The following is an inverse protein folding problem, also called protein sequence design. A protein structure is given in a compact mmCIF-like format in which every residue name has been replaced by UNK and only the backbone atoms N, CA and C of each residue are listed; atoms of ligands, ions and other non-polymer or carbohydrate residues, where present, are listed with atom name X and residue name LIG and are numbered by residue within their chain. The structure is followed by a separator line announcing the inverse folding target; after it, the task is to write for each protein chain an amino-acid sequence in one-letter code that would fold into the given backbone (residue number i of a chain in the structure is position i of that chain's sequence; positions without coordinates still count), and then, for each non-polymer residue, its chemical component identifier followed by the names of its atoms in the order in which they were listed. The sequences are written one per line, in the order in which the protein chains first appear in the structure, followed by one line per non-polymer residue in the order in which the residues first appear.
data_IF_263789800000
#
_entry.id   IF_263789800000
#
_cell.length_a   1.000
_cell.length_b   1.000
_cell.length_c   1.000
_cell.angle_alpha   90.00
_cell.angle_beta   90.00
_cell.angle_gamma   90.00
#
_symmetry.space_group_name_H-M   'P 1'
#
loop_
_entity.id
_entity.type
_entity.pdbx_description
1 polymer ?
#
# COMPACT_ATOMS: atom_id res chain seq x y z
N UNK A 1 4.86 -45.78 36.68
CA UNK A 1 5.05 -44.83 35.13
C UNK A 1 5.31 -43.36 35.08
N UNK A 2 6.41 -43.22 34.96
CA UNK A 2 6.38 -41.79 35.61
C UNK A 2 6.88 -40.92 34.03
N UNK A 3 6.32 -40.11 33.44
CA UNK A 3 6.08 -39.22 32.36
C UNK A 3 7.66 -38.47 32.90
N UNK A 4 8.40 -37.86 31.82
CA UNK A 4 9.40 -37.30 31.36
C UNK A 4 8.30 -35.96 31.35
N UNK A 5 8.51 -34.67 32.18
CA UNK A 5 8.42 -33.49 32.10
C UNK A 5 9.53 -32.87 30.97
N UNK A 6 8.58 -32.26 29.78
CA UNK A 6 9.61 -31.73 28.74
C UNK A 6 9.90 -30.25 29.59
N UNK A 7 11.20 -30.25 29.45
CA UNK A 7 12.18 -29.02 30.11
C UNK A 7 11.68 -28.13 28.67
N UNK A 8 11.05 -27.14 28.73
CA UNK A 8 11.30 -25.82 27.87
C UNK A 8 12.63 -25.33 27.76
N UNK A 9 13.29 -24.87 26.81
CA UNK A 9 14.69 -24.68 26.53
C UNK A 9 14.79 -22.47 27.09
N UNK A 10 15.73 -22.77 27.42
CA UNK A 10 15.60 -21.37 28.45
C UNK A 10 15.87 -20.31 27.55
N UNK A 11 15.03 -18.95 27.99
CA UNK A 11 15.34 -17.64 26.87
C UNK A 11 17.03 -17.81 26.49
N UNK A 12 16.79 -17.58 25.20
CA UNK A 12 18.41 -17.69 24.12
C UNK A 12 18.27 -17.83 22.72
N UNK A 13 19.71 -17.40 21.64
CA UNK A 13 19.43 -17.93 20.39
C UNK A 13 19.28 -19.44 20.24
N UNK A 14 18.94 -19.80 19.25
CA UNK A 14 18.32 -21.07 18.77
C UNK A 14 18.38 -21.12 16.91
N UNK A 15 18.61 -22.21 16.55
CA UNK A 15 18.57 -22.47 15.38
C UNK A 15 17.42 -21.99 14.95
N UNK A 16 16.85 -21.39 13.73
CA UNK A 16 15.45 -20.68 13.44
C UNK A 16 14.85 -22.19 12.63
N UNK A 17 13.77 -22.31 13.67
CA UNK A 17 12.90 -23.28 13.41
C UNK A 17 12.02 -23.49 12.14
N UNK A 18 12.28 -22.20 11.38
CA UNK A 18 11.62 -21.98 9.46
C UNK A 18 12.15 -22.13 9.15
N UNK A 19 14.02 -22.86 9.04
CA UNK A 19 14.55 -23.54 8.35
C UNK A 19 16.29 -22.55 7.56
N UNK A 20 15.93 -21.43 7.87
CA UNK A 20 16.46 -20.16 7.88
C UNK A 20 18.27 -20.87 8.58
N UNK A 21 19.42 -19.96 7.83
CA UNK A 21 20.64 -20.15 8.54
C UNK A 21 21.10 -19.86 9.77
N UNK A 22 20.44 -18.69 9.98
CA UNK A 22 20.35 -17.60 10.81
C UNK A 22 19.65 -18.23 12.23
N UNK A 23 20.50 -17.71 13.65
CA UNK A 23 19.83 -17.73 14.76
C UNK A 23 18.43 -17.03 14.90
N UNK A 24 17.48 -17.79 15.52
CA UNK A 24 16.44 -16.85 16.36
C UNK A 24 16.29 -16.83 18.06
N UNK A 25 15.74 -15.75 18.05
CA UNK A 25 15.49 -15.64 19.99
C UNK A 25 14.06 -16.23 20.17
N UNK A 26 14.59 -16.82 21.49
CA UNK A 26 13.44 -17.58 22.21
C UNK A 26 13.23 -17.04 23.30
N UNK A 27 12.08 -16.50 23.98
CA UNK A 27 11.90 -15.99 24.83
C UNK A 27 11.32 -16.65 26.24
N UNK A 28 11.45 -17.82 26.33
CA UNK A 28 11.03 -18.69 27.18
C UNK A 28 9.95 -19.42 27.02
N UNK A 29 8.46 -18.57 26.13
CA UNK A 29 7.25 -18.76 26.12
C UNK A 29 7.14 -19.13 24.16
N UNK A 30 7.53 -18.18 23.58
CA UNK A 30 7.40 -17.92 21.98
C UNK A 30 8.31 -17.65 21.32
N UNK A 31 9.13 -17.97 19.85
CA UNK A 31 10.35 -17.08 18.63
C UNK A 31 9.26 -16.04 18.70
N UNK A 32 10.15 -15.00 19.18
CA UNK A 32 10.51 -13.80 18.73
C UNK A 32 10.73 -13.09 17.18
N UNK A 33 10.33 -12.17 16.55
CA UNK A 33 11.28 -11.75 15.29
C UNK A 33 12.41 -11.33 14.99
N UNK A 34 13.11 -11.46 16.18
CA UNK A 34 15.05 -11.50 16.02
C UNK A 34 15.12 -12.64 15.57
N UNK A 35 16.40 -11.70 14.66
CA UNK A 35 17.41 -12.64 13.76
C UNK A 35 18.98 -12.34 13.57
N UNK A 36 19.45 -13.59 14.03
CA UNK A 36 20.59 -13.08 13.82
C UNK A 36 22.04 -13.88 13.06
N UNK A 37 22.20 -13.18 12.36
CA UNK A 37 23.17 -13.96 11.09
C UNK A 37 24.09 -15.27 12.45
N UNK A 38 24.22 -16.35 12.04
CA UNK A 38 25.24 -17.15 12.53
C UNK A 38 26.74 -16.91 12.07
N UNK A 39 27.51 -16.72 13.44
CA UNK A 39 29.23 -16.33 13.29
C UNK A 39 29.90 -17.49 12.47
N UNK A 40 30.21 -17.73 11.70
CA UNK A 40 31.13 -19.02 10.55
C UNK A 40 32.33 -18.82 11.63
N UNK A 41 31.77 -20.24 12.44
CA UNK A 41 33.38 -20.54 13.21
C UNK A 41 34.52 -20.79 12.27
N UNK A 42 35.45 -19.46 12.70
CA UNK A 42 36.90 -20.17 11.74
C UNK A 42 37.57 -20.67 12.96
N UNK A 43 37.91 -21.20 11.55
CA UNK A 43 38.85 -22.52 11.69
C UNK A 43 39.79 -23.15 13.02
N UNK A 44 39.89 -24.49 13.38
CA UNK A 44 40.75 -24.91 14.72
C UNK A 44 42.24 -24.34 14.27
N UNK A 45 42.39 -23.65 16.06
CA UNK A 45 43.93 -23.66 16.00
C UNK A 45 44.61 -24.25 16.84
N UNK A 46 45.47 -25.31 16.34
CA UNK A 46 46.32 -26.29 17.44
C UNK A 46 46.77 -25.41 18.37
N UNK A 47 47.09 -25.50 19.30
CA UNK A 47 47.87 -25.05 20.36
C UNK A 47 48.03 -24.71 21.24
N UNK A 48 48.68 -25.65 22.25
CA UNK A 48 49.43 -25.76 23.63
C UNK A 48 49.17 -24.91 24.74
N UNK A 49 48.71 -25.80 26.03
CA UNK A 49 48.58 -24.68 27.49
C UNK A 49 49.65 -24.20 27.57
N UNK A 50 49.05 -22.72 28.05
CA UNK A 50 50.19 -22.30 29.47
C UNK A 50 49.09 -21.21 30.08
N UNK A 51 48.76 -21.79 31.65
CA UNK A 51 47.97 -20.88 32.61
C UNK A 51 48.55 -19.85 32.44
N UNK A 52 47.51 -18.76 32.93
CA UNK A 52 47.57 -17.85 34.00
C UNK A 52 46.59 -16.89 33.81
N UNK A 53 46.02 -17.09 34.77
CA UNK A 53 44.47 -16.44 35.33
C UNK A 53 45.36 -14.78 35.90
N UNK A 54 44.27 -13.71 36.03
CA UNK A 54 44.27 -12.46 36.50
C UNK A 54 42.92 -12.60 36.27
N UNK A 55 41.80 -12.34 37.10
CA UNK A 55 40.35 -11.88 37.31
C UNK A 55 40.68 -10.57 36.77
N UNK A 56 40.20 -10.17 35.51
CA UNK A 56 39.95 -8.55 35.65
C UNK A 56 38.28 -9.12 35.46
N UNK A 57 37.63 -8.77 36.18
CA UNK A 57 36.41 -7.93 36.31
C UNK A 57 36.00 -7.33 34.72
N UNK A 58 35.48 -8.17 33.80
CA UNK A 58 34.74 -7.67 32.73
C UNK A 58 33.40 -7.41 33.49
N UNK A 59 33.42 -5.98 33.39
CA UNK A 59 31.98 -5.59 33.73
C UNK A 59 31.50 -5.63 31.75
N UNK A 60 29.76 -6.12 32.01
CA UNK A 60 29.52 -5.91 30.36
C UNK A 60 29.58 -4.86 30.18
N UNK A 61 30.62 -5.02 28.72
CA UNK A 61 30.46 -4.27 28.04
C UNK A 61 29.02 -4.23 27.20
N UNK A 62 28.03 -3.09 27.45
CA UNK A 62 27.25 -2.61 26.63
C UNK A 62 27.91 -1.80 25.69
N UNK A 63 28.73 -2.97 24.82
CA UNK A 63 29.00 -1.99 23.49
C UNK A 63 27.81 -1.84 22.99
N UNK A 64 27.86 -0.55 23.06
CA UNK A 64 26.65 0.22 22.39
C UNK A 64 26.91 -0.14 21.18
N UNK A 65 27.02 -1.50 20.46
CA UNK A 65 26.71 -1.55 19.25
C UNK A 65 25.22 -0.78 18.48
N UNK A 66 25.76 0.25 17.79
CA UNK A 66 25.14 1.06 16.76
C UNK A 66 25.39 -0.03 15.67
N UNK A 67 24.01 -0.75 15.80
CA UNK A 67 23.90 -2.07 14.65
C UNK A 67 23.63 -1.09 13.87
N UNK A 68 24.52 -1.13 12.66
CA UNK A 68 24.80 -0.11 11.33
C UNK A 68 23.04 0.13 10.57
N UNK A 69 21.79 0.91 10.48
CA UNK A 69 21.05 0.33 10.15
C UNK A 69 21.20 -0.80 9.21
N UNK A 70 20.61 -1.50 8.68
CA UNK A 70 20.34 -3.01 7.96
C UNK A 70 19.80 -2.36 6.82
N UNK A 71 20.45 -2.07 5.80
CA UNK A 71 20.56 -1.48 4.35
C UNK A 71 19.96 -2.20 3.25
N UNK A 72 18.72 -1.35 3.16
CA UNK A 72 17.30 -2.02 2.41
C UNK A 72 17.83 -3.16 1.34
N UNK A 73 17.56 -4.63 1.34
CA UNK A 73 17.56 -5.35 0.38
C UNK A 73 17.74 -4.80 -1.21
N UNK A 74 18.57 -4.16 -1.78
CA UNK A 74 18.74 -3.65 -2.77
C UNK A 74 18.35 -5.01 -4.16
N UNK A 75 17.30 -4.75 -4.76
CA UNK A 75 17.14 -5.75 -5.96
C UNK A 75 18.48 -5.51 -6.98
N UNK A 76 18.21 -7.17 -7.58
CA UNK A 76 19.07 -7.08 -8.80
C UNK A 76 18.96 -5.86 -9.97
N UNK A 77 20.13 -5.50 -10.73
CA UNK A 77 19.92 -4.52 -11.69
C UNK A 77 19.14 -5.19 -12.89
N UNK A 78 18.29 -4.52 -12.93
CA UNK A 78 17.42 -4.82 -14.61
C UNK A 78 16.05 -5.50 -14.16
N UNK A 79 15.40 -5.33 -12.75
CA UNK A 79 14.54 -5.97 -11.89
C UNK A 79 13.40 -5.02 -12.61
N UNK A 80 12.39 -5.26 -13.76
CA UNK A 80 11.22 -5.15 -14.04
C UNK A 80 10.63 -4.03 -13.01
N UNK A 81 10.43 -3.01 -12.71
CA UNK A 81 9.87 -1.79 -11.85
C UNK A 81 8.29 -1.61 -12.05
N UNK A 82 8.21 -1.44 -13.36
CA UNK A 82 6.66 -0.81 -13.81
C UNK A 82 6.29 -2.29 -14.79
N UNK A 83 5.13 -3.05 -13.59
CA UNK A 83 3.85 -3.57 -14.41
C UNK A 83 2.92 -2.88 -15.17
N UNK A 84 2.26 -3.94 -15.91
CA UNK A 84 1.25 -3.63 -16.94
C UNK A 84 0.09 -3.00 -15.93
N UNK A 85 -0.01 -3.85 -14.74
CA UNK A 85 -0.89 -2.99 -13.87
C UNK A 85 -1.18 -2.21 -13.15
N UNK A 86 0.39 -1.70 -12.72
CA UNK A 86 0.41 -0.24 -12.15
C UNK A 86 -0.13 1.04 -12.75
N UNK A 87 0.35 0.71 -14.15
CA UNK A 87 -0.49 2.00 -15.09
C UNK A 87 -1.69 1.66 -15.34
N UNK A 88 -2.28 0.24 -15.18
CA UNK A 88 -4.12 0.43 -15.33
C UNK A 88 -4.64 0.77 -14.10
N UNK A 89 -3.95 0.51 -12.69
CA UNK A 89 -4.45 1.57 -11.54
C UNK A 89 -4.07 3.10 -11.56
N UNK A 90 -3.31 3.39 -12.23
CA UNK A 90 -3.33 4.80 -12.35
C UNK A 90 -4.24 5.26 -13.37
N UNK A 91 -4.55 4.80 -14.04
CA UNK A 91 -5.73 5.34 -15.62
C UNK A 91 -6.52 5.10 -14.97
N UNK A 92 -6.91 4.00 -14.78
CA UNK A 92 -8.67 3.14 -13.93
C UNK A 92 -9.28 4.63 -14.02
N UNK A 93 -8.82 5.39 -13.09
CA UNK A 93 -9.89 6.78 -12.74
C UNK A 93 -10.20 7.54 -14.15
N UNK A 94 -9.79 7.71 -15.19
CA UNK A 94 -9.47 8.24 -16.41
C UNK A 94 -11.15 8.01 -16.94
N UNK A 95 -11.80 6.69 -16.85
CA UNK A 95 -12.78 6.32 -17.05
C UNK A 95 -13.83 7.07 -16.45
N UNK A 96 -13.88 7.30 -15.55
CA UNK A 96 -14.69 7.40 -14.27
C UNK A 96 -14.17 9.62 -14.64
N UNK A 97 -13.34 10.04 -15.54
CA UNK A 97 -13.27 11.41 -15.11
C UNK A 97 -14.10 11.59 -17.14
N UNK A 98 -13.89 10.95 -18.06
CA UNK A 98 -14.86 10.43 -19.33
C UNK A 98 -16.31 10.32 -18.86
N UNK A 99 -16.46 9.40 -18.18
CA UNK A 99 -17.84 9.42 -17.80
C UNK A 99 -19.03 10.85 -17.18
N UNK A 100 -18.18 11.26 -16.44
CA UNK A 100 -18.48 12.76 -15.66
C UNK A 100 -18.38 13.76 -16.33
N UNK A 101 -17.46 13.79 -17.91
CA UNK A 101 -17.34 14.42 -18.85
C UNK A 101 -18.86 14.48 -19.88
N UNK A 102 -19.41 13.21 -19.85
CA UNK A 102 -20.44 12.86 -20.44
C UNK A 102 -21.32 13.60 -19.49
N UNK A 103 -21.91 13.42 -18.36
CA UNK A 103 -22.64 13.70 -17.29
C UNK A 103 -23.32 14.89 -17.24
N UNK A 104 -24.92 15.62 -17.49
CA UNK A 104 -25.15 16.65 -17.90
C UNK A 104 -25.63 16.93 -16.20
N UNK A 105 -24.70 17.74 -15.40
CA UNK A 105 -24.76 18.22 -14.34
C UNK A 105 -25.53 19.32 -14.01
N UNK A 106 -25.96 20.20 -15.38
CA UNK A 106 -26.68 21.27 -15.60
C UNK A 106 -28.23 20.92 -15.50
N UNK A 107 -27.98 20.15 -15.97
CA UNK A 107 -29.22 19.81 -16.29
C UNK A 107 -30.05 18.84 -15.01
N UNK A 108 -29.18 18.17 -14.65
CA UNK A 108 -29.60 17.19 -13.47
C UNK A 108 -29.88 18.47 -12.22
N UNK A 109 -29.14 19.09 -11.74
CA UNK A 109 -29.21 20.40 -10.92
C UNK A 109 -30.54 20.82 -10.98
N UNK A 110 -30.52 21.34 -12.74
CA UNK A 110 -32.27 22.53 -12.68
C UNK A 110 -33.16 21.56 -12.46
N UNK A 111 -33.60 20.45 -12.94
CA UNK A 111 -34.23 19.25 -12.49
C UNK A 111 -34.63 18.79 -11.03
N UNK A 112 -33.52 19.08 -10.23
CA UNK A 112 -33.42 18.78 -9.06
C UNK A 112 -34.45 20.34 -8.06
N UNK A 113 -33.74 21.32 -8.98
CA UNK A 113 -34.73 22.47 -8.26
C UNK A 113 -35.70 22.55 -8.54
N UNK A 114 -36.27 22.43 -9.42
CA UNK A 114 -37.82 22.37 -10.08
C UNK A 114 -38.51 21.50 -9.42
N UNK A 115 -38.38 20.10 -8.77
CA UNK A 115 -39.00 19.31 -8.70
C UNK A 115 -38.77 19.74 -6.57
N UNK A 116 -38.16 19.95 -6.46
CA UNK A 116 -38.77 20.68 -5.08
C UNK A 116 -39.67 21.81 -4.91
N UNK A 117 -39.26 22.44 -5.71
CA UNK A 117 -40.48 23.44 -5.84
C UNK A 117 -42.05 23.14 -6.14
N UNK A 118 -42.29 22.25 -6.47
CA UNK A 118 -43.28 21.54 -6.04
C UNK A 118 -44.14 20.98 -4.95
N UNK A 119 -44.69 21.30 -4.35
CA UNK A 119 -44.63 20.67 -2.95
C UNK A 119 -45.17 19.11 -2.78
N UNK A 120 -43.92 18.33 -2.39
CA UNK A 120 -44.28 17.48 -1.92
C UNK A 120 -43.84 16.27 -3.31
N UNK A 121 -42.79 15.49 -2.98
CA UNK A 121 -43.03 14.06 -2.67
C UNK A 121 -41.58 12.85 -3.00
N UNK A 122 -40.75 12.56 -1.82
CA UNK A 122 -39.80 11.59 -1.92
C UNK A 122 -39.82 10.64 -3.21
N UNK A 123 -40.52 10.81 -3.90
CA UNK A 123 -41.28 10.15 -4.95
C UNK A 123 -40.12 10.77 -6.35
N UNK A 124 -40.45 12.23 -6.13
CA UNK A 124 -39.46 13.05 -7.34
C UNK A 124 -37.72 12.77 -6.87
N UNK A 125 -37.26 13.44 -5.69
CA UNK A 125 -35.90 12.52 -5.55
C UNK A 125 -35.38 11.12 -5.79
N UNK A 126 -36.31 10.31 -5.70
CA UNK A 126 -36.25 8.87 -6.30
C UNK A 126 -35.66 8.47 -7.49
N UNK A 127 -36.21 9.39 -8.32
CA UNK A 127 -36.48 9.77 -9.81
C UNK A 127 -35.19 10.05 -10.28
N UNK A 128 -34.45 10.65 -9.68
CA UNK A 128 -33.00 11.12 -9.60
C UNK A 128 -31.91 10.13 -9.36
N UNK A 129 -32.21 9.21 -8.41
CA UNK A 129 -31.21 7.86 -8.26
C UNK A 129 -31.17 7.08 -9.48
N UNK A 130 -32.61 6.93 -10.09
CA UNK A 130 -32.85 5.93 -11.37
C UNK A 130 -32.60 6.93 -12.71
N UNK A 131 -32.09 8.27 -12.92
CA UNK A 131 -31.08 7.88 -14.03
C UNK A 131 -30.39 7.18 -14.48
N UNK A 132 -30.29 6.94 -15.84
CA UNK A 132 -29.37 6.20 -16.36
C UNK A 132 -28.21 6.30 -16.50
N UNK A 133 -27.89 7.58 -16.58
CA UNK A 133 -26.27 8.30 -16.44
C UNK A 133 -25.89 8.20 -15.03
N UNK A 134 -26.46 8.30 -14.37
CA UNK A 134 -26.58 8.53 -12.48
C UNK A 134 -25.77 7.43 -12.34
N UNK A 135 -26.43 5.93 -12.50
CA UNK A 135 -26.56 4.51 -11.95
C UNK A 135 -25.51 4.09 -12.97
N UNK A 136 -24.70 4.34 -14.23
CA UNK A 136 -23.74 4.11 -14.74
C UNK A 136 -22.52 4.78 -13.96
N UNK A 137 -22.85 5.99 -13.62
CA UNK A 137 -21.67 6.46 -13.11
C UNK A 137 -21.39 6.05 -11.47
N UNK A 138 -22.70 5.65 -10.74
CA UNK A 138 -22.47 4.68 -9.47
C UNK A 138 -21.86 3.21 -9.73
N UNK A 139 -22.17 2.46 -10.93
CA UNK A 139 -21.72 0.80 -11.25
C UNK A 139 -20.50 1.18 -11.30
N UNK A 140 -20.09 2.40 -12.37
CA UNK A 140 -18.82 2.23 -12.85
C UNK A 140 -17.71 2.69 -11.49
N UNK A 141 -18.07 3.51 -10.78
CA UNK A 141 -17.50 3.65 -9.44
C UNK A 141 -16.78 2.32 -8.94
N UNK A 142 -18.17 1.89 -8.69
CA UNK A 142 -17.64 0.24 -7.72
C UNK A 142 -16.93 -0.29 -8.62
N UNK A 143 -17.03 -0.14 -10.14
CA UNK A 143 -16.27 -1.42 -10.42
C UNK A 143 -15.33 -0.93 -11.15
N UNK A 144 -14.65 0.65 -10.96
CA UNK A 144 -12.97 1.08 -10.99
C UNK A 144 -12.74 0.81 -9.32
N UNK A 145 -13.48 0.96 -8.15
CA UNK A 145 -13.26 0.62 -7.30
C UNK A 145 -12.66 -1.21 -6.93
N UNK A 146 -13.23 -1.81 -7.47
CA UNK A 146 -12.85 -3.46 -7.26
C UNK A 146 -12.25 -3.81 -8.62
N UNK A 147 -12.02 -3.26 -9.67
CA UNK A 147 -11.19 -3.17 -10.57
C UNK A 147 -9.26 -2.87 -9.88
N UNK A 148 -9.61 -1.87 -9.09
CA UNK A 148 -8.90 -1.26 -8.72
C UNK A 148 -7.58 -2.28 -7.70
N UNK A 149 -8.52 -2.81 -7.01
CA UNK A 149 -8.18 -3.90 -6.25
C UNK A 149 -7.73 -5.05 -6.52
N UNK A 150 -8.31 -6.00 -7.47
CA UNK A 150 -7.92 -7.05 -8.15
C UNK A 150 -6.54 -6.58 -9.02
N UNK A 151 -6.56 -5.54 -9.43
CA UNK A 151 -5.37 -5.37 -10.12
C UNK A 151 -3.95 -4.76 -9.03
N UNK A 152 -4.21 -4.67 -8.04
CA UNK A 152 -3.16 -4.27 -7.05
C UNK A 152 -2.54 -5.58 -7.19
N UNK A 153 -3.61 -6.93 -6.79
CA UNK A 153 -3.17 -7.94 -6.37
C UNK A 153 -2.49 -8.67 -7.31
N UNK A 154 -2.84 -8.34 -8.57
CA UNK A 154 -1.72 -8.56 -9.57
C UNK A 154 -0.32 -8.20 -9.36
N UNK A 155 -0.37 -6.97 -9.66
CA UNK A 155 0.98 -5.80 -9.50
C UNK A 155 1.76 -6.35 -8.42
N UNK A 156 1.53 -6.62 -6.77
CA UNK A 156 1.82 -7.00 -5.71
C UNK A 156 2.18 -8.70 -6.24
N UNK A 157 1.61 -9.12 -7.14
CA UNK A 157 2.12 -10.50 -7.01
C UNK A 157 2.96 -10.17 -8.10
N UNK A 158 3.18 -10.03 -9.10
CA UNK A 158 4.11 -9.07 -10.20
C UNK A 158 5.54 -9.38 -9.46
N UNK A 159 5.55 -8.17 -8.65
CA UNK A 159 6.87 -7.29 -7.62
C UNK A 159 7.19 -8.79 -6.70
N UNK A 160 6.60 -9.65 -6.36
CA UNK A 160 6.95 -11.07 -5.57
C UNK A 160 7.83 -11.75 -6.69
N UNK A 161 7.20 -12.12 -7.87
CA UNK A 161 7.62 -13.12 -9.07
C UNK A 161 9.45 -12.10 -9.43
N UNK A 162 9.42 -11.02 -9.32
CA UNK A 162 10.53 -10.02 -9.52
C UNK A 162 11.53 -10.01 -8.89
N UNK A 163 11.25 -10.71 -7.57
CA UNK A 163 12.06 -10.71 -6.48
C UNK A 163 12.20 -9.78 -5.53
N UNK A 164 11.15 -9.04 -5.31
CA UNK A 164 10.98 -7.81 -4.52
C UNK A 164 10.64 -8.34 -3.04
N UNK A 165 11.47 -9.08 -1.98
CA UNK A 165 11.02 -9.52 -0.76
C UNK A 165 10.30 -8.56 0.09
N UNK A 166 8.81 -9.16 0.16
CA UNK A 166 8.00 -8.33 1.24
C UNK A 166 7.93 -6.90 0.64
N UNK A 167 7.06 -6.94 -0.73
CA UNK A 167 6.59 -5.62 -1.31
C UNK A 167 4.81 -4.79 -0.49
N UNK A 168 5.15 -3.90 -0.85
CA UNK A 168 4.17 -3.12 -0.46
C UNK A 168 2.56 -4.15 -0.06
N UNK A 169 1.36 -4.31 1.03
CA UNK A 169 0.38 -5.28 0.72
C UNK A 169 -0.56 -4.56 -0.07
N UNK A 170 -0.90 -5.35 -1.48
CA UNK A 170 -2.33 -5.15 -1.93
C UNK A 170 -3.49 -4.42 -1.53
N UNK A 171 -3.79 -5.07 -0.19
CA UNK A 171 -4.70 -4.81 0.75
C UNK A 171 -4.96 -3.33 1.15
N UNK A 172 -3.90 -2.39 1.45
CA UNK A 172 -4.00 -1.03 1.16
C UNK A 172 -4.57 0.00 0.33
N UNK A 173 -4.83 -1.11 -0.89
CA UNK A 173 -5.58 -0.45 -1.70
C UNK A 173 -6.98 -0.52 -1.08
N UNK A 174 -7.65 -0.73 -0.58
CA UNK A 174 -8.91 -1.21 0.18
C UNK A 174 -9.56 0.10 0.94
N UNK A 175 -8.18 0.54 1.37
CA UNK A 175 -8.00 2.33 1.71
C UNK A 175 -8.07 3.09 1.22
N UNK A 176 -7.17 3.28 0.11
CA UNK A 176 -7.46 3.86 -1.06
C UNK A 176 -6.49 3.18 -2.69
N UNK A 177 -7.07 3.37 -3.34
CA UNK A 177 -5.79 3.32 -5.13
C UNK A 177 -4.82 4.23 -4.75
N UNK A 178 -4.74 5.39 -4.16
CA UNK A 178 -3.66 6.46 -3.78
C UNK A 178 -2.48 6.32 -3.10
N UNK A 179 -2.87 5.75 -1.75
CA UNK A 179 -1.82 4.72 -0.64
C UNK A 179 -1.50 4.09 -1.20
N UNK A 180 -1.80 2.74 -2.08
CA UNK A 180 -1.59 1.38 -2.68
C UNK A 180 0.08 2.02 -3.45
N UNK A 181 -0.67 2.92 -4.37
CA UNK A 181 0.24 3.50 -5.34
C UNK A 181 1.47 4.03 -5.12
N UNK A 182 1.02 5.15 -3.98
CA UNK A 182 2.42 5.90 -3.11
C UNK A 182 3.28 4.88 -2.34
N UNK A 183 2.57 4.13 -1.94
CA UNK A 183 4.12 2.44 -0.92
C UNK A 183 4.62 2.38 -1.14
N UNK A 184 4.00 1.94 -2.41
CA UNK A 184 4.15 0.36 -3.69
C UNK A 184 5.47 1.59 -4.15
N UNK A 185 5.25 2.32 -4.71
CA UNK A 185 6.44 3.41 -5.79
C UNK A 185 7.39 3.86 -4.65
N UNK A 186 7.39 4.05 -3.53
CA UNK A 186 8.23 4.36 -2.44
C UNK A 186 9.44 3.39 -2.11
N UNK A 187 8.83 1.76 -1.84
CA UNK A 187 9.60 0.71 -1.10
C UNK A 187 10.10 0.61 -2.71
N UNK A 188 9.38 0.42 -3.79
CA UNK A 188 10.26 0.43 -4.93
C UNK A 188 11.45 1.26 -5.56
N UNK A 189 11.33 2.69 -5.34
CA UNK A 189 12.43 3.63 -5.29
C UNK A 189 13.48 3.56 -4.02
N UNK A 190 13.03 3.27 -3.29
CA UNK A 190 14.14 2.73 -2.28
C UNK A 190 15.28 1.60 -2.34
N UNK A 191 14.48 0.34 -3.59
CA UNK A 191 15.41 -0.63 -3.72
C UNK A 191 15.57 -0.64 -4.95
N UNK A 192 15.78 -0.08 -5.89
CA UNK A 192 15.63 -0.23 -7.07
C UNK A 192 16.65 1.05 -7.75
N UNK A 193 15.98 2.41 -6.96
CA UNK A 193 16.97 3.63 -7.24
C UNK A 193 15.82 4.57 -8.26
N UNK A 194 14.67 3.62 -8.78
CA UNK A 194 13.76 4.34 -9.79
C UNK A 194 12.30 3.75 -9.22
N UNK A 195 11.36 4.30 -9.99
CA UNK A 195 9.84 3.90 -9.47
C UNK A 195 9.00 4.54 -9.41
N UNK A 196 9.22 6.38 -9.17
CA UNK A 196 8.26 7.40 -8.91
C UNK A 196 7.37 7.75 -10.16
N UNK A 197 7.53 7.22 -11.58
CA UNK A 197 6.67 7.72 -12.82
C UNK A 197 5.01 7.29 -12.31
N UNK A 198 4.42 6.45 -11.40
CA UNK A 198 3.19 6.49 -11.28
C UNK A 198 2.65 7.48 -10.80
N UNK A 199 3.48 7.66 -9.86
CA UNK A 199 3.02 9.13 -8.75
C UNK A 199 2.94 9.97 -9.59
N UNK A 200 3.25 10.30 -10.54
CA UNK A 200 3.51 12.00 -11.22
C UNK A 200 2.52 11.64 -12.36
N UNK A 201 2.45 10.32 -12.42
CA UNK A 201 1.09 10.29 -13.20
C UNK A 201 -0.25 10.12 -12.63
N UNK A 202 -0.48 9.84 -11.63
CA UNK A 202 -1.49 9.72 -10.61
C UNK A 202 -1.98 11.52 -10.12
N UNK A 203 -0.80 12.03 -10.19
CA UNK A 203 -1.14 13.23 -10.07
C UNK A 203 -1.71 14.25 -10.93
N UNK A 204 -1.49 13.71 -12.34
CA UNK A 204 -1.93 14.45 -13.59
C UNK A 204 -3.35 13.90 -13.83
N UNK A 205 -3.79 12.77 -13.52
CA UNK A 205 -5.15 12.24 -13.41
C UNK A 205 -5.62 12.95 -11.70
N UNK A 206 -5.23 12.95 -11.36
CA UNK A 206 -5.72 13.71 -10.09
C UNK A 206 -6.41 15.27 -10.35
N UNK A 207 -5.32 15.76 -11.06
CA UNK A 207 -5.62 17.64 -11.23
C UNK A 207 -6.31 17.53 -12.69
N UNK A 208 -6.76 16.22 -13.41
CA UNK A 208 -7.82 16.72 -14.10
C UNK A 208 -9.10 15.94 -13.84
N UNK A 209 -9.39 15.00 -13.20
CA UNK A 209 -10.50 15.30 -12.36
C UNK A 209 -10.92 16.36 -11.51
N UNK A 210 -9.78 17.16 -11.02
CA UNK A 210 -10.55 18.35 -10.17
C UNK A 210 -10.98 18.99 -11.31
N UNK A 211 -10.01 19.24 -12.06
CA UNK A 211 -10.60 20.63 -13.65
C UNK A 211 -11.72 20.15 -14.11
N UNK A 212 -12.12 18.66 -14.52
CA UNK A 212 -13.55 18.36 -15.07
C UNK A 212 -14.35 18.89 -14.10
N UNK A 213 -14.43 18.12 -13.06
CA UNK A 213 -15.06 18.37 -12.07
C UNK A 213 -15.97 19.82 -11.62
N UNK A 214 -14.50 20.82 -11.28
CA UNK A 214 -14.84 22.33 -11.15
C UNK A 214 -15.34 22.68 -12.34
N UNK A 215 -14.88 22.89 -13.78
CA UNK A 215 -15.96 23.44 -14.64
C UNK A 215 -17.21 22.99 -14.97
N UNK A 216 -17.47 21.84 -14.84
CA UNK A 216 -18.77 21.14 -14.78
C UNK A 216 -19.98 21.90 -13.58
N UNK A 217 -19.01 22.08 -12.71
CA UNK A 217 -19.86 22.91 -11.29
C UNK A 217 -20.07 23.83 -11.63
N UNK A 218 -18.86 24.62 -12.01
CA UNK A 218 -19.21 25.90 -12.72
C UNK A 218 -20.18 26.66 -13.23
N UNK A 219 -20.26 25.58 -14.50
CA UNK A 219 -21.45 25.50 -15.47
C UNK A 219 -22.53 25.25 -15.18
N UNK A 220 -22.48 24.52 -14.61
CA UNK A 220 -24.54 24.45 -13.86
C UNK A 220 -24.31 25.38 -12.94
N UNK A 221 -23.51 25.63 -11.90
CA UNK A 221 -24.08 27.06 -10.82
C UNK A 221 -24.44 28.26 -12.26
N UNK A 222 -23.46 28.40 -12.69
CA UNK A 222 -23.83 29.76 -13.51
C UNK A 222 -24.93 29.66 -14.40
N UNK A 223 -25.20 28.21 -14.76
CA UNK A 223 -26.41 27.87 -15.34
C UNK A 223 -28.11 28.26 -14.66
N UNK A 224 -27.31 28.24 -13.26
CA UNK A 224 -28.62 28.48 -12.04
C UNK A 224 -28.82 29.74 -12.29
N UNK A 225 -27.94 30.39 -11.55
CA UNK A 225 -28.29 31.83 -11.69
C UNK A 225 -28.24 32.46 -12.78
N UNK A 226 -28.61 32.00 -14.12
CA UNK A 226 -29.24 32.85 -15.39
C UNK A 226 -30.62 32.61 -15.28
N UNK A 227 -31.03 31.52 -14.23
CA UNK A 227 -32.57 31.44 -14.31
C UNK A 227 -33.10 32.10 -13.73
N UNK A 228 -32.14 32.76 -12.20
CA UNK A 228 -32.73 33.72 -11.42
C UNK A 228 -33.89 35.06 -11.75
N UNK A 229 -34.67 35.22 -11.20
CA UNK A 229 -35.22 36.99 -11.48
C UNK A 229 -33.95 38.14 -11.44
N UNK A 230 -33.89 39.07 -12.55
CA UNK A 230 -33.00 40.33 -11.97
C UNK A 230 -34.09 41.34 -11.21
N UNK A 231 -33.65 41.43 -10.29
CA UNK A 231 -34.54 42.45 -9.26
C UNK A 231 -33.82 43.61 -9.01
#
# INVERSE_FOLDING_TARGET
MTDPTAQTPPPGWYDDPAGSSQLRWWDGTQWTQHLRARADAAAPVTGTSTATTPLASAAPAYASGVVPPVAPSKVAAGTPVYTGFIWAIVLLPVLSIIALGFFDIRGYMLRSIQLDGQASSSMAGMSMLFDPMYLLIMVLGWAVYAGTVVLAYFDWRALTRAGFVAPFHWAWSFLSATVYVIGRSVIVRRRAGHGLAPIWVLIGVVILGVIVAGVKVADAIAGIVATLPRY
#
